data_IF_946673820816
#
_entry.id   IF_946673820816
#
_cell.length_a   1.000
_cell.length_b   1.000
_cell.length_c   1.000
_cell.angle_alpha   90.00
_cell.angle_beta   90.00
_cell.angle_gamma   90.00
#
_symmetry.space_group_name_H-M   'P 1'
#
loop_
_entity.id
_entity.type
_entity.pdbx_description
1 polymer ?
#
# COMPACT_ATOMS: atom_id res chain seq x y z
N UNK A 1 -36.39 -69.52 -27.22
CA UNK A 1 -34.85 -69.33 -27.67
C UNK A 1 -34.19 -68.00 -27.25
N UNK A 2 -33.08 -68.10 -26.64
CA UNK A 2 -32.15 -67.96 -26.88
C UNK A 2 -31.94 -65.86 -26.78
N UNK A 3 -31.52 -65.51 -25.64
CA UNK A 3 -30.19 -65.24 -25.55
C UNK A 3 -29.64 -64.27 -25.60
N UNK A 4 -29.19 -63.27 -24.66
CA UNK A 4 -27.99 -63.72 -24.33
C UNK A 4 -27.66 -62.61 -24.35
N UNK A 5 -27.09 -61.99 -22.62
CA UNK A 5 -26.11 -61.68 -22.48
C UNK A 5 -25.61 -60.39 -22.28
N UNK A 6 -25.40 -59.66 -21.78
CA UNK A 6 -24.28 -59.23 -21.25
C UNK A 6 -23.60 -58.29 -21.05
N UNK A 7 -23.75 -57.50 -20.57
CA UNK A 7 -22.93 -57.44 -19.57
C UNK A 7 -22.30 -56.59 -19.96
N UNK A 8 -21.55 -55.82 -19.05
CA UNK A 8 -20.72 -55.56 -18.44
C UNK A 8 -20.17 -54.45 -18.82
N UNK A 9 -20.65 -53.92 -17.47
CA UNK A 9 -19.17 -53.55 -16.86
C UNK A 9 -18.43 -52.52 -16.93
N UNK A 10 -18.71 -51.75 -16.85
CA UNK A 10 -17.57 -51.79 -16.16
C UNK A 10 -17.01 -50.51 -15.55
N UNK A 11 -16.51 -50.15 -15.25
CA UNK A 11 -15.64 -49.86 -14.37
C UNK A 11 -15.09 -48.69 -14.11
N UNK A 12 -14.77 -48.32 -13.68
CA UNK A 12 -14.68 -47.20 -13.56
C UNK A 12 -13.95 -46.95 -12.70
N UNK A 13 -12.97 -46.89 -12.90
CA UNK A 13 -12.15 -46.31 -12.27
C UNK A 13 -11.64 -45.10 -11.72
N UNK A 14 -11.45 -44.73 -11.36
CA UNK A 14 -11.11 -44.53 -10.61
C UNK A 14 -10.56 -43.67 -10.60
N UNK A 15 -9.90 -42.89 -10.50
CA UNK A 15 -9.17 -42.03 -9.99
C UNK A 15 -8.87 -41.86 -9.76
N UNK A 16 -9.38 -41.84 -9.59
CA UNK A 16 -8.36 -41.23 -9.06
C UNK A 16 -7.90 -40.13 -8.66
N UNK A 17 -6.95 -40.28 -8.04
CA UNK A 17 -6.33 -39.59 -8.18
C UNK A 17 -5.92 -39.32 -8.04
N UNK A 18 -5.94 -38.86 -8.14
CA UNK A 18 -4.98 -37.96 -8.26
C UNK A 18 -4.81 -37.34 -7.74
N UNK A 19 -4.99 -37.21 -7.78
CA UNK A 19 -4.66 -36.24 -7.62
C UNK A 19 -4.30 -35.94 -6.67
N UNK A 20 -3.95 -35.68 -6.19
CA UNK A 20 -3.20 -35.40 -6.41
C UNK A 20 -2.77 -35.10 -5.98
N UNK A 21 -2.39 -35.14 -6.81
CA UNK A 21 -1.14 -34.41 -6.09
C UNK A 21 -1.12 -33.65 -6.66
N UNK A 22 -1.44 -33.45 -6.41
CA UNK A 22 -1.15 -32.56 -7.10
C UNK A 22 -1.01 -31.81 -5.84
N UNK A 23 -1.21 -31.56 -6.08
CA UNK A 23 -0.95 -31.05 -5.14
C UNK A 23 -0.50 -30.57 -4.41
N UNK A 24 0.22 -30.98 -4.76
CA UNK A 24 1.13 -30.54 -4.34
C UNK A 24 1.88 -29.72 -5.02
N UNK A 25 1.73 -30.19 -5.17
CA UNK A 25 2.46 -29.41 -5.31
C UNK A 25 2.54 -28.24 -5.30
N UNK A 26 2.11 -28.70 -5.09
CA UNK A 26 1.97 -27.82 -4.61
C UNK A 26 2.45 -26.98 -4.41
N UNK A 27 2.59 -27.37 -4.07
CA UNK A 27 3.06 -26.59 -3.75
C UNK A 27 4.25 -25.58 -3.90
N UNK A 28 4.88 -26.13 -4.19
CA UNK A 28 5.54 -25.92 -4.86
C UNK A 28 5.58 -24.74 -5.22
N UNK A 29 5.10 -24.54 -5.35
CA UNK A 29 4.95 -23.94 -5.40
C UNK A 29 5.21 -22.96 -4.72
N UNK A 30 5.20 -23.19 -3.90
CA UNK A 30 5.58 -22.18 -3.36
C UNK A 30 6.95 -21.32 -3.07
N UNK A 31 7.40 -22.00 -3.74
CA UNK A 31 8.96 -21.69 -3.76
C UNK A 31 9.03 -20.57 -4.31
N UNK A 32 8.24 -20.81 -5.06
CA UNK A 32 8.41 -19.82 -5.85
C UNK A 32 9.07 -18.73 -4.88
N UNK A 33 7.98 -18.19 -4.19
CA UNK A 33 8.20 -17.07 -4.18
C UNK A 33 9.33 -16.79 -3.30
N UNK A 34 10.07 -17.14 -3.01
CA UNK A 34 11.14 -16.80 -1.93
C UNK A 34 11.54 -16.30 -3.27
N UNK A 35 11.75 -16.62 -4.09
CA UNK A 35 12.88 -16.65 -5.11
C UNK A 35 12.57 -14.93 -5.16
N UNK A 36 11.59 -14.49 -5.52
CA UNK A 36 11.22 -12.85 -5.37
C UNK A 36 11.67 -12.58 -4.64
N UNK A 37 12.46 -12.46 -3.61
CA UNK A 37 13.30 -11.81 -2.80
C UNK A 37 12.59 -10.45 -2.49
N UNK A 38 11.57 -10.42 -3.56
CA UNK A 38 10.76 -9.03 -3.79
C UNK A 38 9.92 -9.54 -2.40
N UNK A 39 10.30 -8.84 -1.25
CA UNK A 39 9.11 -9.01 -0.32
C UNK A 39 7.83 -8.86 -0.65
N UNK A 40 7.10 -9.47 -1.14
CA UNK A 40 5.49 -8.85 -1.76
C UNK A 40 4.59 -9.33 -0.57
N UNK A 41 5.22 -9.48 0.65
CA UNK A 41 4.35 -9.17 1.94
C UNK A 41 3.54 -7.76 2.09
N UNK A 42 2.43 -7.57 1.96
CA UNK A 42 1.56 -6.38 2.40
C UNK A 42 2.27 -5.89 3.69
N UNK A 43 2.79 -5.04 3.58
CA UNK A 43 3.57 -3.99 5.18
C UNK A 43 2.09 -3.63 5.36
N UNK A 44 2.12 -3.76 6.77
CA UNK A 44 0.81 -3.45 8.23
C UNK A 44 1.22 -2.36 8.36
N UNK A 45 -0.40 -1.49 8.23
CA UNK A 45 -0.58 -0.23 8.79
C UNK A 45 -0.04 0.13 9.54
N UNK A 46 0.34 -0.62 10.62
CA UNK A 46 1.27 -0.81 12.45
C UNK A 46 2.20 0.04 11.82
N UNK A 47 3.20 0.14 11.10
CA UNK A 47 4.31 0.00 10.14
C UNK A 47 4.41 1.57 9.88
N UNK A 48 3.22 2.41 9.52
CA UNK A 48 3.11 3.69 8.93
C UNK A 48 2.95 4.22 10.12
N UNK A 49 2.34 4.16 11.37
CA UNK A 49 2.69 4.67 12.79
C UNK A 49 3.78 5.36 13.09
N UNK A 50 4.01 6.51 13.46
CA UNK A 50 4.66 7.95 13.65
C UNK A 50 5.09 9.10 12.56
N UNK A 51 5.92 9.62 13.14
CA UNK A 51 6.57 11.29 12.20
C UNK A 51 7.65 10.48 11.17
N UNK A 52 7.19 11.04 10.09
CA UNK A 52 8.33 11.33 9.03
C UNK A 52 8.45 12.15 8.24
N UNK A 53 9.80 12.40 8.46
CA UNK A 53 10.49 13.52 7.48
C UNK A 53 10.01 13.68 6.09
N UNK A 54 9.59 14.89 5.13
CA UNK A 54 8.97 14.46 3.57
C UNK A 54 10.32 15.08 3.23
N UNK A 55 10.29 14.60 1.93
CA UNK A 55 11.76 14.67 1.25
C UNK A 55 11.39 14.68 -0.02
N UNK A 56 10.03 14.82 -0.34
CA UNK A 56 9.89 15.43 -1.43
C UNK A 56 7.97 15.27 -1.73
N UNK A 57 6.95 16.45 -2.33
CA UNK A 57 6.36 16.29 -2.04
C UNK A 57 5.54 16.79 -4.13
N UNK A 58 4.92 15.96 -4.48
CA UNK A 58 4.75 15.69 -6.01
C UNK A 58 6.20 16.16 -6.97
N UNK A 59 6.53 17.14 -7.30
CA UNK A 59 7.65 18.25 -7.55
C UNK A 59 8.56 18.71 -7.00
N UNK A 60 7.98 19.44 -6.10
CA UNK A 60 8.99 20.03 -4.84
C UNK A 60 9.42 19.23 -3.94
N UNK A 61 10.56 19.36 -4.06
CA UNK A 61 11.88 18.79 -3.10
C UNK A 61 12.42 19.58 -2.21
N UNK A 62 12.53 19.13 -0.79
CA UNK A 62 12.67 19.55 0.35
C UNK A 62 14.12 19.44 0.51
N UNK A 63 14.77 20.48 1.05
CA UNK A 63 16.18 20.36 1.21
C UNK A 63 16.74 19.49 2.26
N UNK A 64 17.88 18.70 2.07
CA UNK A 64 18.26 17.82 2.63
C UNK A 64 18.55 18.35 4.03
N UNK A 65 18.05 17.61 5.30
CA UNK A 65 18.91 18.40 6.50
C UNK A 65 17.09 19.19 6.91
N UNK A 66 16.30 19.38 6.04
CA UNK A 66 15.50 19.95 6.12
C UNK A 66 14.36 19.41 6.88
N UNK A 67 14.25 19.97 8.47
CA UNK A 67 13.55 18.92 9.52
C UNK A 67 11.98 19.44 9.65
N UNK A 68 11.75 20.62 9.17
CA UNK A 68 10.43 21.35 9.30
C UNK A 68 9.33 20.78 8.56
N UNK A 69 9.63 20.17 7.46
CA UNK A 69 8.67 19.44 6.81
C UNK A 69 8.25 18.33 7.20
N UNK A 70 7.19 17.65 8.12
CA UNK A 70 6.94 16.13 8.16
C UNK A 70 5.53 16.02 8.08
N UNK A 71 5.44 14.46 8.36
CA UNK A 71 3.82 14.04 8.34
C UNK A 71 3.66 13.45 9.50
N UNK A 72 2.99 12.95 10.21
CA UNK A 72 2.65 12.13 11.22
C UNK A 72 1.52 11.33 11.08
N UNK A 73 1.45 10.19 10.86
CA UNK A 73 0.18 9.05 10.62
C UNK A 73 0.19 8.44 12.41
N UNK A 74 -1.04 8.78 12.86
CA UNK A 74 -1.45 7.89 13.83
C UNK A 74 -2.63 6.99 13.28
N UNK A 75 -2.07 5.56 13.46
CA UNK A 75 -3.07 4.75 12.44
C UNK A 75 -4.11 4.43 13.62
N UNK A 76 -3.76 4.04 14.88
CA UNK A 76 -4.87 3.72 15.47
C UNK A 76 -6.13 4.53 15.65
N UNK A 77 -5.77 5.82 16.28
CA UNK A 77 -6.85 7.24 16.13
C UNK A 77 -7.08 7.07 14.30
N UNK A 78 -6.77 6.70 12.62
CA UNK A 78 -7.26 7.05 12.03
C UNK A 78 -6.70 8.66 11.78
N UNK A 79 -5.46 9.08 12.00
CA UNK A 79 -5.37 10.75 11.79
C UNK A 79 -3.97 10.45 11.29
N UNK A 80 -3.98 11.80 10.02
CA UNK A 80 -3.02 12.58 10.04
C UNK A 80 -2.91 14.04 10.59
N UNK A 81 -1.36 14.09 10.47
CA UNK A 81 -1.12 15.48 10.85
C UNK A 81 0.14 16.30 10.15
N UNK A 82 0.42 16.87 9.38
CA UNK A 82 1.37 17.57 8.58
C UNK A 82 1.89 18.93 8.18
N UNK A 83 3.06 19.24 7.98
CA UNK A 83 3.53 20.64 7.96
C UNK A 83 4.46 20.63 6.66
N UNK A 84 4.71 21.59 6.54
CA UNK A 84 5.89 22.03 5.52
C UNK A 84 6.57 23.02 5.90
N UNK A 85 6.23 23.40 7.08
CA UNK A 85 7.24 24.09 7.78
C UNK A 85 6.25 25.57 8.23
N UNK A 86 5.06 25.24 8.20
CA UNK A 86 4.36 26.66 8.29
C UNK A 86 3.14 26.28 9.21
N UNK A 87 2.19 25.96 7.74
CA UNK A 87 0.58 25.63 8.21
C UNK A 87 0.79 24.38 9.12
N UNK A 88 -0.35 23.97 9.52
CA UNK A 88 -0.60 21.91 9.81
C UNK A 88 -1.72 22.04 9.09
N UNK A 89 -1.49 20.86 8.83
CA UNK A 89 -2.18 19.97 7.48
C UNK A 89 -3.08 19.06 8.49
N UNK A 90 -4.28 18.71 8.62
CA UNK A 90 -4.78 18.03 9.38
C UNK A 90 -5.63 16.81 8.82
N UNK A 91 -6.24 15.70 8.96
CA UNK A 91 -7.04 14.99 8.62
C UNK A 91 -7.25 13.86 9.22
N UNK A 92 -7.82 13.06 7.93
CA UNK A 92 -8.37 11.27 8.86
C UNK A 92 -8.02 10.60 7.56
N UNK A 93 -7.23 9.28 7.96
CA UNK A 93 -6.66 8.29 7.16
C UNK A 93 -8.01 7.07 7.22
N UNK A 94 -8.20 6.72 5.70
CA UNK A 94 -9.21 6.10 5.01
C UNK A 94 -8.29 5.02 4.69
N UNK A 95 -8.41 3.72 5.74
CA UNK A 95 -7.53 2.46 4.36
C UNK A 95 -8.72 1.77 4.46
N UNK A 96 -9.81 2.07 4.08
CA UNK A 96 -11.14 1.06 3.42
C UNK A 96 -10.62 0.31 1.82
N UNK A 97 -9.81 0.79 1.13
CA UNK A 97 -9.55 0.30 -0.17
C UNK A 97 -9.41 -1.26 -0.26
N UNK A 98 -9.47 -1.54 -1.82
CA UNK A 98 -9.70 -3.30 -1.86
C UNK A 98 -8.12 -3.97 -1.61
N UNK A 99 -6.74 -3.36 -1.76
CA UNK A 99 -5.97 -3.84 -1.82
C UNK A 99 -5.37 -3.34 -0.55
N UNK A 100 -4.34 -4.13 -0.23
CA UNK A 100 -3.56 -4.13 1.35
C UNK A 100 -2.77 -2.62 1.71
N UNK A 101 -2.39 -2.12 0.71
CA UNK A 101 -1.90 -1.01 0.58
C UNK A 101 -2.44 0.11 0.09
N UNK A 102 -3.75 0.29 0.06
CA UNK A 102 -4.85 1.30 -0.13
C UNK A 102 -4.38 2.04 0.94
N UNK A 103 -4.50 3.52 0.93
CA UNK A 103 -4.31 4.54 1.85
C UNK A 103 -5.13 5.22 0.93
N UNK A 104 -6.07 6.38 1.58
CA UNK A 104 -6.13 7.61 1.32
C UNK A 104 -6.55 8.77 2.60
N UNK A 105 -6.51 10.17 2.37
CA UNK A 105 -6.04 11.21 3.31
C UNK A 105 -8.03 11.85 3.25
N UNK A 106 -9.12 11.89 4.24
CA UNK A 106 -10.26 12.24 4.13
C UNK A 106 -10.00 13.72 5.15
N UNK A 107 -11.13 14.71 4.83
CA UNK A 107 -11.62 15.63 5.76
C UNK A 107 -10.14 16.50 5.92
N UNK A 108 -9.73 16.86 4.78
CA UNK A 108 -8.41 17.12 4.89
C UNK A 108 -8.70 19.24 5.08
N UNK A 109 -7.79 19.67 6.37
CA UNK A 109 -8.05 20.75 6.67
C UNK A 109 -6.94 21.26 6.69
N UNK A 110 -6.32 22.77 6.77
CA UNK A 110 -5.25 23.34 7.09
C UNK A 110 -5.46 24.51 7.60
N UNK A 111 -4.39 25.47 8.71
CA UNK A 111 -4.55 26.23 9.17
C UNK A 111 -3.55 27.67 8.02
N UNK A 112 -4.23 28.76 8.49
CA UNK A 112 -3.91 29.51 7.22
C UNK A 112 -2.98 31.15 7.49
N UNK A 113 -1.89 30.39 7.66
CA UNK A 113 -0.84 31.72 8.25
C UNK A 113 -0.03 31.95 6.54
N UNK A 114 -0.12 33.22 6.55
CA UNK A 114 0.89 33.61 4.98
C UNK A 114 2.59 33.60 5.65
N UNK A 115 3.07 32.08 4.41
CA UNK A 115 4.48 31.70 4.51
C UNK A 115 5.23 31.78 3.17
N UNK A 116 5.10 32.96 2.80
CA UNK A 116 5.63 33.03 1.46
C UNK A 116 6.47 32.14 0.64
N UNK A 117 7.42 31.54 1.84
CA UNK A 117 8.86 30.71 1.20
C UNK A 117 8.59 29.07 1.24
N UNK A 118 7.28 28.80 1.99
CA UNK A 118 7.16 27.30 2.39
C UNK A 118 6.21 27.70 1.34
N UNK A 119 5.17 28.21 0.67
CA UNK A 119 4.01 28.09 0.11
C UNK A 119 3.73 27.06 -1.11
N UNK A 120 4.88 27.20 -1.73
CA UNK A 120 4.77 26.13 -3.05
C UNK A 120 4.91 24.66 -2.44
N UNK A 121 5.71 24.41 -1.23
CA UNK A 121 5.75 23.61 -1.10
C UNK A 121 4.49 22.68 0.24
N UNK A 122 3.72 23.74 0.85
CA UNK A 122 2.69 23.54 1.20
C UNK A 122 1.76 23.17 -0.06
N UNK A 123 1.09 23.89 -0.81
CA UNK A 123 0.14 23.45 -2.16
C UNK A 123 0.83 21.75 -2.57
N UNK A 124 1.57 21.61 -2.45
CA UNK A 124 2.16 20.60 -3.31
C UNK A 124 2.13 19.23 -2.11
N UNK A 125 2.16 19.69 -1.12
CA UNK A 125 1.93 18.69 0.30
C UNK A 125 0.34 18.30 -0.17
N UNK A 126 -0.30 19.60 0.29
CA UNK A 126 -2.11 19.10 0.15
C UNK A 126 -2.49 18.32 -0.43
N UNK A 127 -2.21 18.69 -2.03
CA UNK A 127 -2.21 18.64 -2.91
C UNK A 127 -1.90 16.79 -3.11
N UNK A 128 -0.71 16.21 -2.64
CA UNK A 128 0.16 15.54 -2.85
C UNK A 128 -0.72 14.07 -1.51
N UNK A 129 -1.14 14.85 -0.92
CA UNK A 129 -1.94 14.24 0.32
C UNK A 129 -3.50 13.72 0.16
N UNK A 130 -4.35 14.56 -1.05
CA UNK A 130 -5.14 14.50 -1.35
C UNK A 130 -5.40 13.46 -2.42
N UNK A 131 -4.41 13.65 -3.37
CA UNK A 131 -4.36 12.84 -4.34
C UNK A 131 -3.85 10.84 -4.12
N UNK A 132 -3.57 11.23 -2.69
CA UNK A 132 -2.79 9.73 -2.36
C UNK A 132 -4.26 8.26 -2.10
N UNK A 133 -3.67 7.36 -3.16
CA UNK A 133 -4.64 6.34 -2.94
C UNK A 133 -3.83 5.21 -2.33
N UNK A 134 -2.24 4.77 -2.74
CA UNK A 134 -1.73 3.48 -1.95
C UNK A 134 -0.19 4.35 -1.33
N UNK A 135 0.11 3.53 -0.94
CA UNK A 135 1.57 3.59 0.14
C UNK A 135 2.55 2.63 -0.41
N UNK A 136 3.91 2.86 -0.30
CA UNK A 136 4.72 1.90 -0.14
C UNK A 136 5.89 2.13 1.08
N UNK A 137 6.42 1.20 1.73
CA UNK A 137 6.86 1.06 2.96
C UNK A 137 8.29 0.50 2.34
N UNK A 138 9.72 1.03 2.26
CA UNK A 138 10.58 0.04 1.74
C UNK A 138 11.79 0.58 2.28
N UNK A 139 12.57 0.09 2.52
CA UNK A 139 14.23 0.02 3.03
C UNK A 139 13.57 1.79 4.41
N UNK A 140 12.94 1.93 4.59
CA UNK A 140 12.93 3.34 5.62
C UNK A 140 12.12 4.39 5.05
N UNK A 141 11.99 4.30 3.68
CA UNK A 141 11.29 5.44 2.74
C UNK A 141 9.92 4.87 2.94
N UNK A 142 9.38 6.05 2.69
CA UNK A 142 7.54 5.73 2.82
C UNK A 142 7.22 6.53 1.54
N UNK A 143 6.14 6.15 0.94
CA UNK A 143 6.12 6.71 -0.44
C UNK A 143 4.25 6.59 -0.46
N UNK A 144 3.58 7.24 -1.08
CA UNK A 144 2.21 7.75 -1.37
C UNK A 144 2.44 7.93 -2.94
N UNK A 145 1.39 7.44 -3.70
CA UNK A 145 0.96 7.31 -4.81
C UNK A 145 -0.21 7.25 -5.01
N UNK A 146 -1.01 8.23 -6.06
CA UNK A 146 -2.23 8.62 -6.54
C UNK A 146 -2.73 7.10 -7.25
N UNK A 147 -3.84 7.26 -8.05
CA UNK A 147 -4.91 6.20 -8.80
C UNK A 147 -3.97 5.69 -9.50
N UNK A 148 -3.26 6.52 -10.72
CA UNK A 148 -2.46 6.46 -11.39
C UNK A 148 -0.83 5.52 -11.04
N UNK A 149 -0.68 5.31 -10.08
CA UNK A 149 0.65 4.72 -9.28
C UNK A 149 1.43 5.68 -9.29
N UNK A 150 1.48 7.25 -9.81
CA UNK A 150 2.14 8.09 -9.53
C UNK A 150 2.55 8.36 -7.78
N UNK A 151 3.91 8.93 -7.95
CA UNK A 151 4.86 9.07 -6.60
C UNK A 151 4.34 10.38 -6.38
N UNK A 152 3.21 10.66 -5.53
CA UNK A 152 2.62 12.09 -5.26
C UNK A 152 3.86 12.85 -3.91
N UNK A 153 4.26 11.46 -2.97
CA UNK A 153 4.62 11.87 -1.81
C UNK A 153 6.01 10.97 -0.79
N UNK A 154 6.85 11.51 -0.92
CA UNK A 154 8.10 10.35 -0.23
C UNK A 154 8.78 11.37 0.80
N UNK A 155 8.87 10.28 1.96
CA UNK A 155 9.24 10.57 3.28
C UNK A 155 9.66 9.20 3.72
N UNK A 156 10.66 10.12 5.39
CA UNK A 156 11.55 9.03 5.48
C UNK A 156 11.70 9.07 7.29
N UNK A 157 12.05 8.14 7.70
CA UNK A 157 11.97 8.37 9.11
C UNK A 157 13.38 8.60 9.42
#
# INVERSE_FOLDING_TARGET
>A
MLLGAMASCGNAPKNNENNEAIDLDSSAVTVSDETAGVDARPVPFEALDGKWMIKSAKSVAVAEGDTSAYVILNVAEKTINATAGCNSIFGAININGRAANSLAFENMGATKMMCPDKDSLEMALIDALNNTRSFTLSNGELTFSNEKDEVVLKAAK
#
